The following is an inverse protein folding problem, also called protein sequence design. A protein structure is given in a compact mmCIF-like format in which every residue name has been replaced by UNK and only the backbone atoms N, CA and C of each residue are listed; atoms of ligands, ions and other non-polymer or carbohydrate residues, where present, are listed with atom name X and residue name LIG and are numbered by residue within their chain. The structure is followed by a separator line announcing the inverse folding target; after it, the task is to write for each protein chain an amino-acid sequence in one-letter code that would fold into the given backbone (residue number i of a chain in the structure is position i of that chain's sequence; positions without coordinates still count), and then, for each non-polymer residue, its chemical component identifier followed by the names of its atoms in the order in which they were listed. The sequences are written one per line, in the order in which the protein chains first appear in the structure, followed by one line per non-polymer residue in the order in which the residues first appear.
data_IF_897081633656
#
_entry.id   IF_897081633656
#
_cell.length_a   1.000
_cell.length_b   1.000
_cell.length_c   1.000
_cell.angle_alpha   90.00
_cell.angle_beta   90.00
_cell.angle_gamma   90.00
#
_symmetry.space_group_name_H-M   'P 1'
#
loop_
_entity.id
_entity.type
_entity.pdbx_description
1 polymer ?
#
# COMPACT_ATOMS: atom_id res chain seq x y z
N UNK A 1 -0.50 7.24 -12.86
CA UNK A 1 -0.22 8.71 -12.56
C UNK A 1 1.12 8.68 -11.84
N UNK A 2 1.67 9.22 -12.18
CA UNK A 2 3.53 9.80 -11.40
C UNK A 2 3.20 10.92 -10.34
N UNK A 3 2.81 10.79 -9.03
CA UNK A 3 2.84 12.21 -8.28
C UNK A 3 4.36 13.13 -8.75
N UNK A 4 3.60 14.42 -8.79
CA UNK A 4 4.83 15.67 -8.75
C UNK A 4 5.12 16.10 -7.13
N UNK A 5 6.45 15.97 -7.22
CA UNK A 5 6.39 16.82 -5.52
C UNK A 5 7.24 18.13 -6.07
N UNK A 6 7.55 19.13 -4.71
CA UNK A 6 7.95 20.31 -5.00
C UNK A 6 9.46 20.10 -5.12
N UNK A 7 9.88 21.01 -5.93
CA UNK A 7 11.43 21.27 -5.58
C UNK A 7 12.46 20.63 -4.58
N UNK A 8 11.90 21.20 -3.69
CA UNK A 8 12.77 21.35 -2.07
C UNK A 8 12.23 19.45 -1.51
N UNK A 9 11.28 18.96 -2.10
CA UNK A 9 10.80 17.73 -1.54
C UNK A 9 12.11 16.41 -1.72
N UNK A 10 12.25 15.93 -0.72
CA UNK A 10 13.96 14.90 -0.34
C UNK A 10 13.19 13.62 -1.76
N UNK A 11 11.75 13.01 -2.03
CA UNK A 11 12.16 11.68 -3.21
C UNK A 11 12.14 13.56 -5.11
N UNK A 12 12.15 14.08 -5.14
CA UNK A 12 12.43 15.24 -6.03
C UNK A 12 14.00 15.31 -6.03
N UNK A 13 14.58 15.78 -4.60
CA UNK A 13 16.02 15.89 -5.18
C UNK A 13 16.50 14.37 -5.05
N UNK A 14 16.26 13.74 -5.06
CA UNK A 14 16.81 12.03 -5.05
C UNK A 14 16.68 11.76 -6.41
N UNK A 15 16.37 12.34 -7.18
CA UNK A 15 17.03 12.29 -8.85
C UNK A 15 18.48 12.32 -8.76
N UNK A 16 18.95 12.60 -7.62
CA UNK A 16 20.02 12.59 -7.57
C UNK A 16 20.74 12.20 -6.19
N UNK A 17 20.49 10.89 -5.91
CA UNK A 17 20.52 10.17 -4.44
C UNK A 17 19.36 10.07 -3.78
N UNK A 18 19.22 9.26 -3.22
CA UNK A 18 18.57 8.73 -2.05
C UNK A 18 19.03 9.58 -0.37
N UNK A 19 18.00 10.60 0.52
CA UNK A 19 18.33 10.36 1.83
C UNK A 19 18.01 9.23 2.58
N UNK A 20 18.70 9.12 3.52
CA UNK A 20 18.27 7.73 4.49
C UNK A 20 16.82 7.16 4.92
N UNK A 21 16.52 9.00 5.36
CA UNK A 21 15.11 8.89 6.35
C UNK A 21 13.83 8.31 5.10
N UNK A 22 14.16 8.47 3.73
CA UNK A 22 12.62 8.23 2.91
C UNK A 22 12.27 6.27 2.92
N UNK A 23 13.55 5.63 3.46
CA UNK A 23 13.81 4.61 3.47
C UNK A 23 12.61 3.97 4.75
N UNK A 24 12.74 4.21 5.94
CA UNK A 24 12.07 4.43 7.14
C UNK A 24 10.83 5.08 7.58
N UNK A 25 10.62 6.08 6.40
CA UNK A 25 8.55 6.75 6.62
C UNK A 25 8.26 5.53 5.63
N UNK A 26 8.87 5.00 4.21
CA UNK A 26 8.41 4.15 3.31
C UNK A 26 7.99 2.73 4.18
N UNK A 27 8.78 1.80 4.60
CA UNK A 27 8.52 0.98 5.80
C UNK A 27 7.59 0.94 6.64
N UNK A 28 7.33 2.50 6.88
CA UNK A 28 6.48 2.71 8.34
C UNK A 28 5.28 2.35 7.76
N UNK A 29 5.03 3.53 6.28
CA UNK A 29 4.05 3.38 5.74
C UNK A 29 3.02 2.16 5.00
N UNK A 30 4.18 1.15 4.82
CA UNK A 30 3.66 -0.24 4.48
C UNK A 30 3.44 -1.14 5.27
N UNK A 31 4.29 -1.22 6.86
CA UNK A 31 3.83 -1.93 7.63
C UNK A 31 3.09 -1.52 8.83
N UNK A 32 3.00 -0.33 9.17
CA UNK A 32 2.17 0.22 10.02
C UNK A 32 0.46 -0.58 9.49
N UNK A 33 -0.06 -0.21 8.80
CA UNK A 33 -1.72 -0.92 8.28
C UNK A 33 -2.04 -2.22 7.87
N UNK A 34 -0.73 -2.42 8.03
CA UNK A 34 -0.71 -4.37 7.56
C UNK A 34 -1.06 -5.07 9.38
N UNK A 35 -0.06 -4.17 10.45
CA UNK A 35 -0.02 -4.54 11.90
C UNK A 35 -1.01 -4.58 12.42
N UNK A 36 -1.76 -2.97 12.10
CA UNK A 36 -3.02 -2.60 12.90
C UNK A 36 -4.30 -3.54 12.00
N UNK A 37 -3.91 -3.88 11.05
CA UNK A 37 -5.18 -4.38 10.32
C UNK A 37 -4.71 -5.62 11.19
N UNK A 38 -4.35 -6.45 11.32
CA UNK A 38 -3.85 -7.70 11.55
C UNK A 38 -3.91 -7.79 13.29
N UNK A 39 -4.09 -6.99 14.08
CA UNK A 39 -4.37 -6.59 15.50
C UNK A 39 -6.15 -6.31 15.36
N UNK A 40 -7.01 -5.31 14.97
CA UNK A 40 -7.67 -5.03 14.71
C UNK A 40 -8.36 -6.55 14.43
N UNK A 41 -8.04 -7.35 13.30
CA UNK A 41 -8.93 -8.27 12.72
C UNK A 41 -9.38 -9.37 13.36
N UNK A 42 -7.83 -9.51 14.27
CA UNK A 42 -8.08 -10.32 15.66
C UNK A 42 -8.82 -10.29 16.71
N UNK A 43 -8.50 -8.83 17.32
CA UNK A 43 -9.58 -8.32 18.12
C UNK A 43 -11.28 -8.64 17.90
N UNK A 44 -11.65 -8.33 16.52
CA UNK A 44 -13.20 -7.98 15.94
C UNK A 44 -13.40 -9.74 16.01
N UNK A 45 -12.72 -10.41 15.43
CA UNK A 45 -12.72 -12.00 15.22
C UNK A 45 -12.56 -12.74 16.56
N UNK A 46 -12.41 -11.99 17.65
CA UNK A 46 -12.17 -13.04 18.96
C UNK A 46 -13.61 -12.26 20.04
N UNK A 47 -14.25 -10.84 19.56
CA UNK A 47 -15.50 -10.37 20.19
C UNK A 47 -16.80 -10.48 19.51
N UNK A 48 -17.04 -10.82 18.08
CA UNK A 48 -18.13 -11.25 17.10
C UNK A 48 -18.28 -12.65 16.58
N UNK A 49 -19.16 -13.37 17.58
CA UNK A 49 -19.40 -15.27 16.60
C UNK A 49 -19.37 -15.03 15.30
N UNK A 50 -19.78 -14.04 15.13
CA UNK A 50 -20.03 -14.10 13.68
C UNK A 50 -18.77 -13.72 12.55
N UNK A 51 -18.30 -12.84 13.05
CA UNK A 51 -16.66 -12.78 12.41
C UNK A 51 -15.54 -13.51 13.26
N UNK A 52 -15.83 -14.43 13.87
CA UNK A 52 -15.02 -15.65 15.07
C UNK A 52 -14.42 -16.44 13.55
N UNK A 53 -13.80 -18.10 14.42
CA UNK A 53 -13.20 -18.81 14.16
C UNK A 53 -13.89 -19.64 12.64
N UNK A 54 -14.80 -19.15 12.11
CA UNK A 54 -15.49 -19.86 10.63
C UNK A 54 -15.04 -18.90 9.57
N UNK A 55 -15.08 -17.37 10.27
CA UNK A 55 -15.13 -16.41 9.33
C UNK A 55 -14.19 -15.26 9.41
N UNK A 56 -12.99 -15.99 10.24
CA UNK A 56 -11.66 -15.11 10.67
C UNK A 56 -10.38 -15.02 9.55
N UNK A 57 -10.37 -15.96 8.00
CA UNK A 57 -9.70 -15.39 6.90
C UNK A 57 -10.41 -14.40 6.36
N UNK A 58 -11.96 -14.21 6.01
CA UNK A 58 -12.32 -13.27 5.36
C UNK A 58 -12.50 -12.14 6.12
N UNK A 59 -12.98 -11.85 7.44
CA UNK A 59 -12.60 -10.87 8.59
C UNK A 59 -11.03 -10.36 8.42
N UNK A 60 -9.95 -10.81 8.35
CA UNK A 60 -9.23 -10.59 8.27
C UNK A 60 -8.76 -9.74 6.88
N UNK A 61 -9.14 -10.53 5.69
CA UNK A 61 -8.85 -10.13 4.72
C UNK A 61 -9.18 -8.46 4.48
N UNK A 62 -10.63 -8.46 4.31
CA UNK A 62 -11.72 -7.15 4.64
C UNK A 62 -11.59 -6.71 5.38
N UNK A 63 -10.82 -6.51 6.64
CA UNK A 63 -10.42 -5.40 8.03
C UNK A 63 -9.07 -5.04 7.37
N UNK A 64 -8.10 -6.07 6.64
CA UNK A 64 -6.69 -5.12 6.18
C UNK A 64 -7.05 -4.21 4.38
N UNK A 65 -7.98 -5.23 3.80
CA UNK A 65 -8.44 -3.80 2.88
C UNK A 65 -9.25 -2.45 3.15
N UNK A 66 -9.93 -2.59 4.15
CA UNK A 66 -10.36 -1.37 4.85
C UNK A 66 -9.59 -0.13 5.05
N UNK A 67 -8.94 -1.19 6.07
CA UNK A 67 -7.70 -0.16 6.66
C UNK A 67 -6.49 0.30 6.00
N UNK A 68 -5.93 -0.70 4.78
CA UNK A 68 -5.52 -0.33 3.76
C UNK A 68 -5.72 0.85 3.09
N UNK A 69 -6.89 0.50 2.75
CA UNK A 69 -7.94 1.78 1.85
C UNK A 69 -8.19 3.22 2.04
N UNK A 70 -8.35 3.42 4.04
CA UNK A 70 -7.92 3.99 4.36
C UNK A 70 -7.42 5.02 4.44
N UNK A 71 -6.05 4.31 4.69
CA UNK A 71 -4.67 4.41 4.79
C UNK A 71 -4.71 5.35 4.04
N UNK A 72 -4.16 4.87 2.89
CA UNK A 72 -3.90 5.50 1.76
C UNK A 72 -4.46 6.48 1.32
N UNK A 73 -5.88 6.37 1.31
CA UNK A 73 -6.80 7.88 0.98
C UNK A 73 -7.02 9.00 2.25
N UNK A 74 -6.50 8.82 3.61
CA UNK A 74 -6.23 9.88 4.13
C UNK A 74 -5.08 10.30 4.31
N UNK A 75 -3.91 9.32 3.83
CA UNK A 75 -2.32 10.06 3.99
C UNK A 75 -1.95 10.52 2.34
N UNK A 76 -2.34 9.66 1.49
CA UNK A 76 -2.19 10.47 -0.23
C UNK A 76 -3.52 11.25 -0.71
N UNK A 77 -4.67 11.28 -0.10
CA UNK A 77 -5.60 12.56 -0.81
C UNK A 77 -5.94 13.51 0.01
N UNK A 78 -5.27 13.01 0.97
CA UNK A 78 -5.87 14.45 2.03
C UNK A 78 -4.28 14.90 2.40
N UNK A 79 -3.70 14.29 3.15
CA UNK A 79 -2.35 14.77 3.73
C UNK A 79 -1.31 15.20 2.69
N UNK A 80 -1.34 14.32 1.48
CA UNK A 80 -0.35 14.42 0.69
C UNK A 80 -0.93 15.64 -0.73
N UNK A 81 -2.18 15.46 -1.53
CA UNK A 81 -2.49 15.99 -2.05
C UNK A 81 -3.06 17.37 -1.98
N UNK A 82 -4.08 17.45 -0.69
CA UNK A 82 -4.88 18.73 0.18
C UNK A 82 -3.48 19.50 0.68
N UNK A 83 -2.60 19.05 1.55
CA UNK A 83 -1.44 20.12 1.92
C UNK A 83 -0.19 20.47 1.14
N UNK A 84 -0.33 19.67 -0.21
CA UNK A 84 0.57 19.90 -0.72
C UNK A 84 2.01 19.64 -0.73
N UNK A 85 2.11 18.36 -0.50
CA UNK A 85 3.54 17.30 -0.47
C UNK A 85 3.27 17.09 -1.46
N UNK A 86 2.47 16.02 -2.18
CA UNK A 86 2.50 15.89 -3.82
C UNK A 86 1.34 16.31 -4.87
N UNK A 87 1.44 15.85 -5.51
CA UNK A 87 -0.08 16.18 -6.69
C UNK A 87 0.07 15.32 -7.68
N UNK A 88 -1.00 14.20 -7.86
CA UNK A 88 -0.89 13.66 -8.84
C UNK A 88 -0.88 14.67 -10.76
N UNK A 89 -0.45 14.28 -12.19
CA UNK A 89 -0.28 14.93 -12.69
C UNK A 89 -1.53 14.73 -13.49
N UNK A 90 -1.84 13.24 -13.88
CA UNK A 90 -2.80 12.84 -14.41
C UNK A 90 -3.61 11.60 -13.70
N UNK A 91 -4.77 11.12 -13.68
CA UNK A 91 -5.56 10.25 -13.52
C UNK A 91 -6.29 9.46 -14.54
N UNK A 92 -6.55 8.44 -14.57
CA UNK A 92 -7.63 7.55 -15.46
C UNK A 92 -9.11 8.42 -15.23
N UNK A 93 -9.65 8.63 -16.24
CA UNK A 93 -10.97 9.38 -16.61
C UNK A 93 -11.95 8.24 -15.59
N UNK A 94 -12.97 9.32 -14.80
CA UNK A 94 -14.06 8.66 -13.82
C UNK A 94 -13.09 7.59 -12.75
N UNK A 95 -11.80 7.20 -12.66
CA UNK A 95 -11.32 6.99 -10.96
C UNK A 95 -10.64 7.78 -10.71
N UNK A 96 -10.88 9.26 -10.97
CA UNK A 96 -10.13 10.21 -10.03
C UNK A 96 -11.05 10.85 -8.90
N UNK A 97 -10.65 11.21 -7.27
CA UNK A 97 -11.31 11.63 -7.31
C UNK A 97 -10.94 13.44 -7.06
N UNK A 98 -12.07 14.41 -7.09
CA UNK A 98 -11.65 15.90 -7.27
C UNK A 98 -10.75 15.80 -8.94
N UNK A 99 -10.90 14.83 -9.81
CA UNK A 99 -10.46 14.84 -11.60
C UNK A 99 -10.42 15.83 -11.93
N UNK A 100 -9.62 16.88 -12.61
CA UNK A 100 -9.93 17.82 -13.21
C UNK A 100 -8.84 19.08 -12.30
N UNK A 101 -8.74 18.57 -10.72
CA UNK A 101 -8.56 19.57 -9.89
C UNK A 101 -6.89 19.40 -9.81
N UNK A 102 -6.21 20.55 -9.18
CA UNK A 102 -4.75 20.59 -8.38
C UNK A 102 -4.71 19.41 -7.41
N UNK A 103 -5.93 18.88 -7.19
CA UNK A 103 -6.11 18.06 -5.55
C UNK A 103 -6.70 16.60 -6.32
N UNK A 104 -7.10 16.35 -7.78
CA UNK A 104 -6.92 15.43 -8.15
C UNK A 104 -6.06 14.23 -7.18
N UNK A 105 -6.93 13.21 -6.91
CA UNK A 105 -6.35 11.37 -6.18
C UNK A 105 -7.06 10.37 -7.00
N UNK A 106 -5.93 9.52 -7.72
CA UNK A 106 -6.58 8.59 -7.83
C UNK A 106 -7.07 7.41 -7.29
N UNK A 107 -8.12 7.13 -7.45
CA UNK A 107 -8.66 6.31 -6.02
C UNK A 107 -8.04 4.70 -6.30
N UNK A 108 -7.65 4.23 -7.72
CA UNK A 108 -6.97 2.70 -7.59
C UNK A 108 -5.75 2.54 -7.08
N UNK A 109 -5.23 3.89 -6.79
CA UNK A 109 -3.71 3.85 -6.17
C UNK A 109 -4.29 3.69 -4.28
N UNK A 110 -5.18 3.93 -3.73
CA UNK A 110 -6.10 3.82 -2.65
C UNK A 110 -6.61 1.98 -2.33
N UNK A 111 -7.16 1.58 -3.62
CA UNK A 111 -7.37 0.63 -4.14
C UNK A 111 -5.98 -0.47 -3.66
N UNK A 112 -5.34 -0.05 -4.42
CA UNK A 112 -3.81 -0.86 -4.46
C UNK A 112 -3.33 -1.32 -3.27
N UNK A 113 -3.11 0.15 -2.69
CA UNK A 113 -2.54 -0.52 -1.06
C UNK A 113 -3.65 -1.18 -0.44
N UNK A 114 -5.22 -1.18 -0.31
CA UNK A 114 -6.15 -1.65 0.39
C UNK A 114 -5.74 -3.27 -0.01
N UNK A 115 -5.55 -3.38 -1.52
CA UNK A 115 -5.25 -5.25 -1.84
C UNK A 115 -4.00 -5.67 -1.20
N UNK A 116 -3.09 -5.05 -1.15
CA UNK A 116 -1.56 -5.31 -0.44
C UNK A 116 -1.65 -5.38 0.76
N UNK A 117 -2.84 -4.56 2.12
CA UNK A 117 -2.83 -4.84 3.10
C UNK A 117 -3.83 -6.23 3.37
N UNK A 118 -4.67 -6.11 2.51
CA UNK A 118 -5.89 -7.27 2.71
C UNK A 118 -4.54 -8.36 3.00
N UNK A 119 -3.85 -8.46 1.90
CA UNK A 119 -2.91 -10.03 1.82
C UNK A 119 -2.31 -9.96 3.44
N UNK A 120 -1.18 -8.92 3.43
CA UNK A 120 -0.95 -9.20 4.53
C UNK A 120 -1.33 -8.55 6.12
N UNK A 121 -2.28 -8.53 6.26
CA UNK A 121 -3.23 -8.21 7.79
C UNK A 121 -3.59 -9.65 7.71
N UNK A 122 -3.78 -10.89 6.83
CA UNK A 122 -4.52 -12.02 6.45
C UNK A 122 -2.71 -12.69 7.04
N UNK A 123 -2.21 -12.60 6.67
CA UNK A 123 -0.76 -13.90 6.62
C UNK A 123 -0.11 -13.75 8.21
N UNK A 124 0.10 -12.27 8.53
CA UNK A 124 0.03 -12.01 10.10
C UNK A 124 -0.56 -12.17 10.83
N UNK A 125 -2.12 -11.86 10.57
CA UNK A 125 -3.44 -11.94 11.55
C UNK A 125 -3.96 -12.97 11.58
N UNK A 126 -3.21 -13.86 11.07
CA UNK A 126 -3.64 -15.35 11.39
C UNK A 126 -2.91 -16.40 11.58
N UNK A 127 -2.74 -17.06 12.63
CA UNK A 127 -1.88 -17.67 13.86
C UNK A 127 -2.82 -18.85 14.41
N UNK A 128 -1.98 -19.65 14.49
CA UNK A 128 -1.96 -20.71 15.45
C UNK A 128 -2.46 -20.85 16.82
N UNK A 129 -2.49 -21.94 17.34
CA UNK A 129 -2.68 -21.59 19.06
C UNK A 129 -1.12 -21.40 19.82
N UNK A 130 -0.61 -21.54 18.76
CA UNK A 130 0.54 -20.98 19.74
C UNK A 130 1.44 -19.44 19.00
N UNK A 131 0.37 -18.82 18.60
CA UNK A 131 0.55 -17.55 18.34
C UNK A 131 1.18 -17.03 16.60
N UNK A 132 1.74 -18.60 16.10
CA UNK A 132 2.67 -18.46 15.21
C UNK A 132 1.60 -18.02 13.89
N UNK A 133 2.11 -17.27 12.39
CA UNK A 133 1.27 -16.47 11.48
C UNK A 133 1.38 -17.95 10.59
N UNK A 134 0.93 -17.31 9.15
CA UNK A 134 0.63 -17.73 8.24
C UNK A 134 2.07 -18.60 7.67
N UNK A 135 2.95 -17.90 7.60
CA UNK A 135 4.73 -17.64 6.83
C UNK A 135 5.26 -18.22 8.06
N UNK A 136 5.34 -18.17 9.42
CA UNK A 136 5.80 -18.72 10.54
C UNK A 136 5.40 -20.40 10.68
N UNK A 137 3.91 -20.78 10.43
CA UNK A 137 3.72 -22.02 10.48
C UNK A 137 4.21 -23.16 9.12
N UNK A 138 3.94 -22.13 7.78
CA UNK A 138 4.43 -22.81 6.45
C UNK A 138 6.24 -23.02 6.42
N UNK A 139 7.16 -22.32 7.23
CA UNK A 139 8.38 -22.16 7.49
C UNK A 139 8.81 -23.00 8.65
N UNK A 140 7.92 -23.60 9.55
CA UNK A 140 8.39 -24.76 10.68
C UNK A 140 8.23 -26.14 10.14
N UNK A 141 7.14 -25.58 9.04
CA UNK A 141 6.52 -27.08 8.38
C UNK A 141 7.66 -27.79 7.46
N UNK A 142 8.27 -26.78 6.62
CA UNK A 142 9.38 -27.07 5.54
C UNK A 142 10.95 -26.79 6.26
N UNK A 143 11.14 -26.72 7.06
CA UNK A 143 12.33 -26.71 7.37
C UNK A 143 12.76 -27.68 8.55
N UNK A 144 13.90 -28.06 9.11
CA UNK A 144 14.32 -29.17 10.51
C UNK A 144 14.61 -28.53 11.36
N UNK A 145 15.23 -27.28 11.63
CA UNK A 145 16.05 -26.57 12.21
C UNK A 145 15.28 -25.22 12.45
N UNK A 146 15.35 -24.61 13.66
CA UNK A 146 15.07 -22.95 14.03
C UNK A 146 15.35 -22.40 12.84
N UNK A 147 16.93 -22.07 12.54
CA UNK A 147 17.66 -21.39 11.69
C UNK A 147 17.05 -21.02 10.55
N UNK A 148 16.96 -22.24 9.72
CA UNK A 148 16.44 -22.72 8.58
C UNK A 148 14.81 -21.80 8.30
N UNK A 149 14.14 -22.38 9.62
CA UNK A 149 12.41 -21.39 9.97
C UNK A 149 12.38 -20.08 9.55
N UNK A 150 13.61 -19.69 10.35
CA UNK A 150 13.76 -17.88 10.53
C UNK A 150 14.28 -17.70 9.18
N UNK A 151 15.33 -18.22 8.44
CA UNK A 151 15.82 -17.76 7.21
C UNK A 151 14.44 -17.95 5.81
N UNK A 152 13.68 -18.91 6.32
CA UNK A 152 12.37 -19.39 5.07
C UNK A 152 11.33 -18.21 5.84
N UNK A 153 11.47 -18.10 6.62
CA UNK A 153 9.93 -17.09 7.09
C UNK A 153 10.63 -15.49 5.98
N UNK A 154 11.76 -15.37 7.24
CA UNK A 154 12.63 -14.05 5.78
C UNK A 154 12.86 -14.07 4.16
N UNK A 155 12.64 -14.97 3.82
CA UNK A 155 12.86 -15.07 2.16
C UNK A 155 11.35 -15.01 1.83
N UNK A 156 10.38 -15.64 2.42
CA UNK A 156 9.32 -15.82 1.83
C UNK A 156 8.47 -14.40 2.29
N UNK A 157 8.54 -13.40 3.13
CA UNK A 157 8.55 -12.29 3.04
C UNK A 157 8.61 -11.53 2.04
N UNK A 158 9.90 -11.52 2.07
CA UNK A 158 10.51 -11.03 0.99
C UNK A 158 10.15 -11.16 -0.83
N UNK A 159 10.06 -12.16 -0.92
CA UNK A 159 9.09 -12.92 -2.31
C UNK A 159 7.72 -12.68 -2.04
N UNK A 160 7.10 -12.79 -1.29
CA UNK A 160 5.48 -12.60 -1.29
C UNK A 160 5.64 -10.78 -1.39
N UNK A 161 6.23 -10.16 -0.71
CA UNK A 161 6.50 -8.21 -0.95
C UNK A 161 6.34 -8.16 -1.95
N UNK A 162 7.44 -8.72 -2.66
CA UNK A 162 7.75 -8.27 -4.06
C UNK A 162 6.86 -8.75 -5.07
N UNK A 163 6.57 -10.03 -4.60
CA UNK A 163 5.00 -10.41 -5.73
C UNK A 163 3.78 -9.47 -5.56
N UNK A 164 3.75 -9.25 -4.57
CA UNK A 164 2.34 -8.47 -3.81
C UNK A 164 2.29 -6.85 -4.86
N UNK A 165 3.82 -6.52 -4.51
CA UNK A 165 3.91 -5.37 -4.84
C UNK A 165 3.80 -5.13 -6.34
N UNK A 166 4.56 -6.35 -7.12
CA UNK A 166 4.33 -6.25 -9.01
C UNK A 166 2.82 -6.02 -9.38
N UNK A 167 2.15 -7.30 -8.57
CA UNK A 167 1.03 -7.11 -8.70
C UNK A 167 0.21 -6.10 -8.99
N UNK A 168 0.14 -5.06 -7.47
CA UNK A 168 -0.54 -4.14 -7.43
C UNK A 168 -0.24 -3.25 -8.71
N UNK A 169 1.40 -3.00 -8.70
CA UNK A 169 1.90 -2.15 -9.55
C UNK A 169 1.19 -2.01 -11.30
N UNK A 170 1.76 -3.82 -11.66
CA UNK A 170 1.50 -3.93 -12.97
C UNK A 170 0.48 -3.10 -13.76
N UNK A 171 -0.68 -3.41 -13.29
CA UNK A 171 -2.60 -2.36 -13.70
C UNK A 171 -1.97 -1.08 -13.97
N UNK A 172 -1.36 -0.06 -13.08
CA UNK A 172 -0.85 1.02 -13.16
C UNK A 172 0.33 1.03 -13.93
N UNK A 173 1.13 0.39 -14.41
CA UNK A 173 2.06 0.45 -15.70
C UNK A 173 1.69 0.20 -16.72
N UNK A 174 0.53 -0.70 -16.84
CA UNK A 174 -0.28 -1.35 -18.19
C UNK A 174 -1.24 -0.33 -18.51
N UNK A 175 -1.92 0.46 -17.66
CA UNK A 175 -2.77 1.84 -17.69
C UNK A 175 -2.12 3.08 -18.69
N UNK A 176 -0.59 3.19 -17.50
CA UNK A 176 0.37 4.51 -18.57
C UNK A 176 0.40 4.11 -19.62
N UNK A 177 0.98 2.70 -19.78
CA UNK A 177 1.94 2.35 -21.21
C UNK A 177 0.61 2.37 -22.21
N UNK A 178 -0.76 1.63 -22.21
CA UNK A 178 -1.96 1.69 -22.78
C UNK A 178 -2.23 3.15 -22.99
N UNK A 179 -1.91 4.72 -22.45
CA UNK A 179 -2.53 5.97 -22.69
C UNK A 179 -3.81 6.04 -22.00
N UNK A 180 -4.01 5.59 -21.03
CA UNK A 180 -5.76 5.56 -20.39
C UNK A 180 -5.50 6.41 -19.17
N UNK A 181 -4.56 6.77 -18.83
CA UNK A 181 -4.31 8.41 -17.85
C UNK A 181 -3.96 9.33 -18.25
N UNK A 182 -5.16 10.32 -18.98
CA UNK A 182 -5.15 11.17 -19.68
C UNK A 182 -5.89 12.37 -19.10
N UNK A 183 -6.63 12.41 -17.96
CA UNK A 183 -7.29 13.11 -17.15
C UNK A 183 -6.60 14.25 -16.17
N UNK A 184 -5.85 15.31 -16.62
CA UNK A 184 -4.84 16.05 -16.45
C UNK A 184 -5.83 17.31 -15.59
N UNK A 185 -4.70 17.95 -14.28
CA UNK A 185 -5.03 19.30 -13.85
C UNK A 185 -5.09 20.50 -15.23
N UNK A 186 -5.80 21.05 -14.81
CA UNK A 186 -5.88 22.39 -16.12
C UNK A 186 -4.92 23.18 -15.36
N UNK A 187 -4.48 23.50 -13.59
CA UNK A 187 -4.11 24.40 -12.96
C UNK A 187 -2.36 24.09 -12.92
N UNK A 188 -1.42 24.87 -12.92
CA UNK A 188 -0.13 24.73 -12.34
C UNK A 188 0.20 23.82 -11.33
N UNK A 189 0.67 22.40 -11.18
CA UNK A 189 0.37 21.93 -9.71
C UNK A 189 1.97 22.60 -8.84
N UNK A 190 3.16 23.01 -9.15
CA UNK A 190 4.07 23.72 -8.46
C UNK A 190 5.04 24.89 -9.10
N UNK A 191 4.88 26.00 -8.70
CA UNK A 191 5.09 26.97 -9.51
C UNK A 191 7.00 26.86 -10.25
N UNK A 192 6.81 27.10 -11.60
CA UNK A 192 8.39 26.91 -12.29
C UNK A 192 8.45 25.55 -12.53
N UNK A 193 7.77 24.68 -12.04
CA UNK A 193 7.84 23.13 -12.35
C UNK A 193 6.90 22.70 -13.64
N UNK A 194 7.15 22.49 -14.88
CA UNK A 194 5.84 21.59 -15.88
C UNK A 194 5.35 20.98 -15.36
N UNK A 195 3.66 21.12 -15.55
CA UNK A 195 2.83 19.68 -15.22
C UNK A 195 3.41 18.68 -16.50
N UNK A 196 3.15 17.54 -16.15
CA UNK A 196 3.88 16.20 -16.98
C UNK A 196 3.89 16.44 -18.10
N UNK A 197 4.66 16.29 -18.87
CA UNK A 197 4.28 15.82 -20.41
C UNK A 197 3.24 14.75 -20.95
N UNK A 198 2.60 14.64 -21.69
CA UNK A 198 1.58 13.76 -22.55
C UNK A 198 2.27 12.16 -22.84
#
# INVERSE_FOLDING_TARGET
ALPRMPSWWPLNMTWGGLPSSVPVGYIGYFVLPAVIGAALGQKLSARFGFLGAKNRPLTLLSVGLVVGFCWAFFFNAFVGARLGVFYYGYVIPGLGVFEGTKHQYPIYDSIALGVQMMVFTYLLGRTDAQGRNVIEMWADRASKTRLQASALSVVAVIIIGNLLYGAVFAPHLVTKLGGWVTSGSTEQLFPGVPNQPR
#
